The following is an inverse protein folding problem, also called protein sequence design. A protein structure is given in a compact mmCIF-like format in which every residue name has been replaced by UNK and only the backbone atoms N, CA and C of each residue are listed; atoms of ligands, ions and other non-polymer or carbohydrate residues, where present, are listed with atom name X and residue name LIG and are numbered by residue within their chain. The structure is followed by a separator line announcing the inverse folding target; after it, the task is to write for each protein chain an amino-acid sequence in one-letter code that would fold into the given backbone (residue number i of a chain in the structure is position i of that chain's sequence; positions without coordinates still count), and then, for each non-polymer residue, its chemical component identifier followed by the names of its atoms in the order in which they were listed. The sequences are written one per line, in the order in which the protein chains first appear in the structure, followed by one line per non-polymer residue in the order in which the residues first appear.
data_IF_745063000335
#
_entry.id   IF_745063000335
#
_cell.length_a   1.000
_cell.length_b   1.000
_cell.length_c   1.000
_cell.angle_alpha   90.00
_cell.angle_beta   90.00
_cell.angle_gamma   90.00
#
_symmetry.space_group_name_H-M   'P 1'
#
loop_
_entity.id
_entity.type
_entity.pdbx_description
1 polymer ?
#
# COMPACT_ATOMS: atom_id res chain seq x y z
N UNK A 1 -14.01 -20.57 -31.73
CA UNK A 1 -13.95 -20.22 -30.53
C UNK A 1 -15.16 -19.55 -30.92
N UNK A 2 -16.22 -19.59 -29.90
CA UNK A 2 -17.62 -18.84 -29.54
C UNK A 2 -17.50 -18.14 -28.18
N UNK A 3 -17.80 -16.76 -28.76
CA UNK A 3 -17.80 -15.40 -27.98
C UNK A 3 -18.93 -15.67 -27.21
N UNK A 4 -19.46 -15.89 -25.75
CA UNK A 4 -20.51 -15.95 -25.26
C UNK A 4 -20.98 -13.96 -24.89
N UNK A 5 -21.79 -13.26 -25.20
CA UNK A 5 -22.52 -12.38 -24.49
C UNK A 5 -22.91 -12.94 -23.25
N UNK A 6 -21.98 -11.97 -22.15
CA UNK A 6 -22.53 -12.13 -20.45
C UNK A 6 -23.53 -10.82 -19.92
N UNK A 7 -23.75 -9.70 -20.74
CA UNK A 7 -24.84 -8.95 -20.78
C UNK A 7 -25.95 -8.90 -21.07
N UNK A 8 -27.09 -8.36 -20.33
CA UNK A 8 -28.39 -8.40 -20.98
C UNK A 8 -28.60 -7.91 -22.30
N UNK A 9 -29.93 -7.82 -23.16
CA UNK A 9 -30.18 -7.47 -24.32
C UNK A 9 -30.05 -6.16 -24.67
N UNK A 10 -29.07 -6.22 -25.15
CA UNK A 10 -28.25 -4.43 -26.03
C UNK A 10 -28.81 -4.32 -27.09
N UNK A 11 -29.52 -3.26 -26.73
CA UNK A 11 -30.02 -2.08 -27.89
C UNK A 11 -29.63 -2.22 -29.31
N UNK A 12 -30.11 -2.38 -30.48
CA UNK A 12 -29.36 -2.21 -31.58
C UNK A 12 -29.14 -0.46 -31.67
N UNK A 13 -27.69 -0.84 -32.66
CA UNK A 13 -27.19 0.42 -32.64
C UNK A 13 -26.19 0.80 -31.34
N UNK A 14 -26.52 -0.27 -29.98
CA UNK A 14 -25.43 0.18 -28.78
C UNK A 14 -23.90 -0.46 -29.11
N UNK A 15 -23.06 0.18 -28.12
CA UNK A 15 -21.64 -1.07 -27.81
C UNK A 15 -22.14 -1.99 -27.48
N UNK A 16 -21.30 -3.12 -27.56
CA UNK A 16 -20.84 -3.89 -27.14
C UNK A 16 -19.70 -3.86 -26.27
N UNK A 17 -19.40 -3.93 -25.02
CA UNK A 17 -18.63 -4.06 -24.15
C UNK A 17 -17.78 -5.09 -24.31
N UNK A 18 -16.41 -5.38 -24.11
CA UNK A 18 -15.66 -6.88 -23.29
C UNK A 18 -15.23 -6.95 -22.14
N UNK A 19 -15.67 -7.95 -21.35
CA UNK A 19 -14.96 -7.78 -20.25
C UNK A 19 -13.54 -7.98 -20.04
N UNK A 20 -12.51 -7.46 -19.35
CA UNK A 20 -11.07 -8.01 -19.79
C UNK A 20 -10.78 -8.63 -18.24
N UNK A 21 -11.87 -8.96 -17.75
CA UNK A 21 -11.29 -9.35 -15.96
C UNK A 21 -11.07 -8.53 -15.02
N UNK A 22 -10.70 -8.96 -13.87
CA UNK A 22 -10.07 -7.95 -12.72
C UNK A 22 -8.39 -7.58 -13.26
N UNK A 23 -8.58 -6.32 -14.05
CA UNK A 23 -7.27 -6.31 -14.42
C UNK A 23 -6.70 -4.72 -13.62
N UNK A 24 -5.57 -4.48 -12.89
CA UNK A 24 -5.09 -3.27 -12.92
C UNK A 24 -4.58 -2.42 -13.70
N UNK A 25 -4.77 -1.22 -13.48
CA UNK A 25 -4.36 -0.11 -14.61
C UNK A 25 -2.85 0.24 -14.93
N UNK A 26 -2.23 -0.77 -14.47
CA UNK A 26 -0.79 -1.50 -14.96
C UNK A 26 -0.48 -2.39 -16.13
N UNK A 27 -1.70 -2.89 -15.37
CA UNK A 27 -2.10 -4.40 -16.78
C UNK A 27 -2.74 -3.58 -18.10
N UNK A 28 -3.48 -2.89 -17.98
CA UNK A 28 -4.27 -2.73 -18.68
C UNK A 28 -3.58 -1.71 -19.62
N UNK A 29 -3.02 -0.49 -18.81
CA UNK A 29 -1.43 0.35 -19.77
C UNK A 29 -0.66 -0.01 -20.76
N UNK A 30 -0.52 -1.60 -20.17
CA UNK A 30 0.96 -2.66 -20.71
C UNK A 30 0.40 -2.99 -21.85
N UNK A 31 -1.05 -3.69 -21.57
CA UNK A 31 -1.32 -4.59 -22.67
C UNK A 31 -2.16 -4.15 -23.62
N UNK A 32 -2.94 -3.08 -22.85
CA UNK A 32 -4.07 -2.14 -24.12
C UNK A 32 -3.82 -0.97 -24.15
N UNK A 33 -3.09 -0.69 -23.71
CA UNK A 33 -3.24 1.13 -23.72
C UNK A 33 -4.18 2.12 -23.60
N UNK A 34 -4.74 1.59 -22.54
CA UNK A 34 -6.20 2.25 -21.66
C UNK A 34 -5.63 1.98 -20.71
N UNK A 35 -6.63 2.78 -19.50
CA UNK A 35 -6.89 3.18 -17.99
C UNK A 35 -7.79 2.95 -17.77
N UNK A 36 -8.43 2.55 -16.68
CA UNK A 36 -9.74 2.95 -15.86
C UNK A 36 -9.99 3.98 -14.78
N UNK A 37 -11.07 4.99 -14.69
CA UNK A 37 -10.92 6.11 -13.59
C UNK A 37 -11.21 4.89 -12.39
N UNK A 38 -10.92 5.23 -11.23
CA UNK A 38 -11.71 4.62 -10.28
C UNK A 38 -11.63 2.98 -10.23
N UNK A 39 -10.66 2.24 -10.69
CA UNK A 39 -10.16 0.98 -11.22
C UNK A 39 -10.31 -0.16 -9.90
N UNK A 40 -11.13 -0.68 -9.12
CA UNK A 40 -11.15 -1.48 -7.95
C UNK A 40 -10.44 -2.37 -8.16
N UNK A 41 -9.93 -2.78 -9.13
CA UNK A 41 -8.61 -3.59 -9.21
C UNK A 41 -7.39 -3.21 -9.11
N UNK A 42 -7.15 -1.60 -8.86
CA UNK A 42 -5.56 -1.09 -9.00
C UNK A 42 -4.96 -2.06 -7.63
N UNK A 43 -3.71 -2.11 -8.03
CA UNK A 43 -2.65 -2.67 -7.27
C UNK A 43 -1.48 -2.10 -7.26
N UNK A 44 -0.50 -2.30 -5.92
CA UNK A 44 0.68 -1.92 -5.91
C UNK A 44 1.73 -2.69 -5.55
N UNK A 45 2.32 -3.15 -6.13
CA UNK A 45 3.26 -4.02 -6.11
C UNK A 45 4.53 -3.67 -4.60
N UNK A 46 4.86 -4.35 -3.49
CA UNK A 46 5.62 -3.73 -2.81
C UNK A 46 6.92 -4.72 -2.12
N UNK A 47 7.78 -4.21 -1.97
CA UNK A 47 8.73 -5.04 -1.63
C UNK A 47 9.65 -4.49 -0.31
N UNK A 48 9.38 -5.76 0.74
CA UNK A 48 10.39 -5.35 2.13
C UNK A 48 11.67 -5.55 1.84
N UNK A 49 12.18 -4.76 2.42
CA UNK A 49 14.06 -4.99 2.55
C UNK A 49 14.28 -6.68 3.53
N UNK A 50 14.93 -7.54 2.86
CA UNK A 50 14.80 -8.92 3.75
C UNK A 50 13.97 -9.85 3.04
N UNK A 51 12.77 -9.34 2.77
CA UNK A 51 11.80 -10.36 2.03
C UNK A 51 12.14 -10.78 0.70
N UNK A 52 12.29 -11.94 0.46
CA UNK A 52 12.66 -12.53 -0.54
C UNK A 52 11.72 -12.47 -1.85
N UNK A 53 9.99 -12.30 -1.31
CA UNK A 53 9.05 -12.49 -2.65
C UNK A 53 8.33 -10.57 -2.75
N UNK A 54 7.86 -10.33 -3.79
CA UNK A 54 7.43 -9.04 -3.49
C UNK A 54 5.85 -9.26 -3.44
N UNK A 55 4.92 -8.32 -2.88
CA UNK A 55 3.36 -8.54 -2.39
C UNK A 55 3.39 -7.28 -3.35
N UNK A 56 1.64 -8.28 -3.77
CA UNK A 56 0.98 -7.61 -4.11
C UNK A 56 0.07 -7.05 -3.49
N UNK A 57 -0.73 -5.34 -3.01
CA UNK A 57 -1.78 -4.71 -2.37
C UNK A 57 -2.83 -4.10 -3.16
N UNK A 58 -3.76 -3.97 -2.75
CA UNK A 58 -4.78 -3.51 -3.72
C UNK A 58 -5.80 -2.72 -2.61
N UNK A 59 -6.24 -2.13 -3.58
CA UNK A 59 -7.63 -1.18 -3.05
C UNK A 59 -8.50 -1.89 -1.84
N UNK A 60 -9.01 -1.00 -0.70
CA UNK A 60 -10.15 -1.77 0.86
C UNK A 60 -9.10 -2.37 1.24
N UNK A 61 -7.06 -2.22 1.40
CA UNK A 61 -6.41 -2.80 2.21
C UNK A 61 -6.30 -4.04 1.60
N UNK A 62 -6.86 -4.81 0.41
CA UNK A 62 -6.66 -6.10 0.30
C UNK A 62 -5.09 -6.53 0.00
N UNK A 63 -4.99 -7.74 0.77
CA UNK A 63 -3.41 -8.07 0.49
C UNK A 63 -2.49 -7.49 1.47
N UNK A 64 -2.91 -6.56 2.45
CA UNK A 64 -2.03 -5.69 3.02
C UNK A 64 -1.30 -6.43 4.66
N UNK A 65 -2.74 -7.69 5.04
CA UNK A 65 -2.28 -8.78 5.90
C UNK A 65 -0.90 -9.74 5.77
N UNK A 66 -1.45 -10.00 4.11
CA UNK A 66 -0.47 -11.21 3.77
C UNK A 66 0.89 -10.25 4.27
N UNK A 67 1.20 -9.13 3.62
CA UNK A 67 2.94 -8.07 3.73
C UNK A 67 2.77 -8.17 5.23
N UNK A 68 1.79 -8.08 6.20
CA UNK A 68 2.16 -8.09 7.50
C UNK A 68 2.44 -9.37 8.36
N UNK A 69 1.97 -10.30 7.81
CA UNK A 69 2.63 -11.81 8.03
C UNK A 69 3.92 -11.81 8.20
N UNK A 70 4.31 -12.00 6.83
CA UNK A 70 5.75 -11.74 6.29
C UNK A 70 6.63 -10.84 7.25
N UNK A 71 6.26 -9.64 7.67
CA UNK A 71 6.89 -8.42 8.46
C UNK A 71 7.57 -9.71 9.90
N UNK A 72 6.00 -10.19 10.54
CA UNK A 72 6.16 -10.86 11.75
C UNK A 72 6.80 -11.92 11.66
N UNK A 73 6.32 -12.44 10.79
CA UNK A 73 7.67 -13.58 10.39
C UNK A 73 9.19 -13.48 10.42
N UNK A 74 9.55 -12.31 9.64
CA UNK A 74 10.82 -12.13 9.83
C UNK A 74 11.32 -11.21 10.15
N UNK A 75 10.31 -10.77 11.73
CA UNK A 75 11.23 -10.56 13.14
C UNK A 75 11.03 -11.49 13.92
N UNK A 76 10.62 -12.40 13.83
CA UNK A 76 10.88 -13.94 14.70
C UNK A 76 10.40 -13.83 16.02
N UNK A 77 9.23 -13.26 16.22
CA UNK A 77 8.20 -12.80 17.08
C UNK A 77 7.28 -13.61 18.02
N UNK A 78 7.80 -14.91 17.57
CA UNK A 78 6.82 -16.39 17.70
C UNK A 78 7.54 -16.64 19.30
N UNK A 79 8.86 -16.07 19.59
CA UNK A 79 9.59 -17.10 21.00
C UNK A 79 9.82 -16.18 22.28
N UNK A 80 8.81 -14.50 21.57
CA UNK A 80 9.04 -13.74 22.71
C UNK A 80 7.98 -14.15 23.49
N UNK A 81 8.28 -13.33 24.87
CA UNK A 81 7.06 -12.72 25.59
C UNK A 81 5.94 -11.87 25.22
N UNK A 82 5.00 -12.10 26.05
CA UNK A 82 3.72 -11.22 25.32
C UNK A 82 4.05 -9.82 25.03
N UNK A 83 4.75 -9.18 26.47
CA UNK A 83 5.16 -7.71 26.32
C UNK A 83 6.21 -7.29 25.37
N UNK A 84 7.12 -7.84 25.00
CA UNK A 84 8.27 -8.53 24.07
C UNK A 84 7.48 -8.16 22.66
N UNK A 85 6.62 -8.81 22.44
CA UNK A 85 6.29 -9.45 21.02
C UNK A 85 5.27 -8.21 20.86
N UNK A 86 4.58 -7.70 21.55
CA UNK A 86 3.31 -6.28 21.18
C UNK A 86 4.45 -5.60 21.04
N UNK A 87 5.29 -4.76 21.89
CA UNK A 87 6.04 -4.12 21.40
C UNK A 87 6.68 -4.03 19.92
N UNK A 88 7.65 -5.24 19.66
CA UNK A 88 8.05 -5.67 18.35
C UNK A 88 7.10 -5.19 17.51
N UNK A 89 5.96 -5.68 17.44
CA UNK A 89 4.48 -5.61 16.24
C UNK A 89 4.08 -4.12 16.31
N UNK A 90 3.93 -3.35 17.76
CA UNK A 90 3.44 -2.22 17.82
C UNK A 90 4.64 -1.13 16.95
N UNK A 91 6.12 -1.58 17.06
CA UNK A 91 7.15 -0.50 16.27
C UNK A 91 7.12 -0.89 15.01
N UNK A 92 7.28 -2.05 14.42
CA UNK A 92 6.79 -2.49 13.19
C UNK A 92 5.73 -2.13 12.11
N UNK A 93 4.54 -2.10 13.02
CA UNK A 93 3.60 -1.71 11.98
C UNK A 93 3.63 -0.17 12.06
N UNK A 94 4.38 0.91 12.70
CA UNK A 94 4.56 2.47 13.01
C UNK A 94 5.56 2.31 11.84
N UNK A 95 6.50 1.90 11.50
CA UNK A 95 7.85 1.57 10.47
C UNK A 95 6.83 1.62 9.37
N UNK A 96 5.83 0.35 9.26
CA UNK A 96 5.55 0.27 7.93
C UNK A 96 4.78 1.17 7.00
N UNK A 97 3.49 2.13 8.28
CA UNK A 97 3.28 3.03 8.22
C UNK A 97 3.91 4.49 7.54
N UNK A 98 5.04 4.66 8.45
CA UNK A 98 5.98 5.68 7.93
C UNK A 98 6.36 5.38 6.25
N UNK A 99 6.72 3.75 5.94
CA UNK A 99 7.20 3.22 4.61
C UNK A 99 6.44 4.22 3.91
N UNK A 100 4.91 3.87 4.05
CA UNK A 100 3.72 3.65 3.13
C UNK A 100 3.66 4.97 3.34
N UNK A 101 3.66 5.98 4.06
CA UNK A 101 3.92 7.25 3.77
C UNK A 101 4.61 8.23 2.98
N UNK A 102 5.92 8.04 3.17
CA UNK A 102 6.84 8.31 2.36
C UNK A 102 6.76 7.97 0.84
N UNK A 103 6.68 6.74 0.74
CA UNK A 103 5.72 5.94 -0.73
C UNK A 103 4.52 6.79 -1.47
N UNK A 104 3.51 7.32 -0.37
CA UNK A 104 2.46 8.35 -1.26
C UNK A 104 2.82 9.51 -1.42
N UNK A 105 4.14 10.47 -1.02
CA UNK A 105 4.36 11.54 -0.87
C UNK A 105 5.51 11.51 -2.07
N UNK A 106 6.54 10.10 -2.07
CA UNK A 106 6.91 10.08 -3.41
C UNK A 106 6.07 9.79 -5.00
N UNK A 107 4.83 9.46 -4.66
CA UNK A 107 4.17 9.71 -6.12
C UNK A 107 3.99 10.75 -7.10
N UNK A 108 4.29 10.28 -8.30
CA UNK A 108 4.20 12.21 -9.31
C UNK A 108 3.01 12.43 -8.98
N UNK A 109 3.47 13.99 -9.20
CA UNK A 109 3.12 15.00 -9.23
C UNK A 109 2.77 15.31 -11.05
N UNK A 110 1.43 15.01 -11.20
CA UNK A 110 0.83 15.02 -13.00
C UNK A 110 0.46 16.90 -13.01
N UNK A 111 1.17 17.04 -14.61
CA UNK A 111 0.96 18.25 -14.71
C UNK A 111 -1.13 18.23 -15.05
N UNK A 112 -1.15 19.79 -14.92
CA UNK A 112 -2.89 20.25 -15.24
C UNK A 112 -2.79 20.05 -16.76
N UNK A 113 -2.22 20.26 -17.66
CA UNK A 113 -2.26 20.40 -19.28
C UNK A 113 -1.24 19.11 -19.65
N UNK A 114 -1.16 18.66 -20.65
CA UNK A 114 -0.27 17.38 -21.75
C UNK A 114 0.74 18.47 -21.81
N UNK A 115 2.15 17.80 -21.63
CA UNK A 115 3.38 18.82 -22.08
C UNK A 115 3.70 18.57 -23.22
N UNK A 116 4.02 19.42 -24.13
CA UNK A 116 4.40 19.19 -25.84
C UNK A 116 5.14 18.29 -26.16
N UNK A 117 4.04 17.27 -26.90
CA UNK A 117 4.99 16.35 -27.47
C UNK A 117 3.67 14.66 -26.52
N UNK A 118 2.72 15.43 -25.52
CA UNK A 118 2.48 13.94 -24.97
C UNK A 118 0.96 14.32 -25.50
N UNK A 119 -0.12 13.62 -25.26
CA UNK A 119 -1.19 13.21 -26.14
C UNK A 119 -1.99 13.11 -24.53
N UNK A 120 -3.28 14.03 -24.84
CA UNK A 120 -4.14 13.92 -23.39
C UNK A 120 -4.90 12.79 -22.78
N UNK A 121 -5.05 11.95 -23.83
CA UNK A 121 -5.08 10.99 -23.60
C UNK A 121 -4.44 10.33 -22.71
N UNK A 122 -3.42 10.49 -23.08
CA UNK A 122 -1.48 9.90 -22.55
C UNK A 122 -1.22 10.00 -20.87
N UNK A 123 -2.01 11.20 -20.96
CA UNK A 123 -1.86 12.19 -19.46
C UNK A 123 -3.00 11.46 -18.65
N UNK A 124 -4.60 11.77 -19.54
CA UNK A 124 -5.67 10.71 -18.40
C UNK A 124 -5.36 9.23 -17.89
N UNK A 125 -4.61 8.76 -19.00
CA UNK A 125 -3.60 7.07 -18.52
C UNK A 125 -3.41 7.47 -17.20
N UNK A 126 -2.05 8.14 -17.40
CA UNK A 126 -0.92 8.32 -16.60
C UNK A 126 -2.15 8.84 -14.74
N UNK A 127 -2.99 9.77 -14.83
CA UNK A 127 -3.91 10.17 -14.07
C UNK A 127 -4.67 8.92 -13.15
N UNK A 128 -5.25 8.35 -13.71
CA UNK A 128 -6.19 7.25 -13.86
C UNK A 128 -4.79 5.99 -12.49
N UNK A 129 -4.01 5.84 -13.63
CA UNK A 129 -2.82 5.28 -12.82
C UNK A 129 -2.29 5.59 -11.87
N UNK A 130 -1.87 6.57 -11.16
CA UNK A 130 -1.07 7.26 -10.13
C UNK A 130 -2.78 7.62 -9.14
N UNK A 131 -3.63 7.74 -9.54
CA UNK A 131 -4.73 8.44 -8.56
C UNK A 131 -5.02 6.23 -7.92
N UNK A 132 -5.23 5.59 -9.06
CA UNK A 132 -4.89 4.12 -7.94
C UNK A 132 -3.87 3.84 -7.15
N UNK A 133 -2.70 4.62 -7.71
CA UNK A 133 -1.49 3.85 -6.53
C UNK A 133 -1.59 4.98 -5.31
N UNK A 134 -2.15 6.24 -4.93
CA UNK A 134 -2.55 6.90 -4.36
C UNK A 134 -3.63 6.58 -3.33
N UNK A 135 -4.63 5.81 -3.67
CA UNK A 135 -5.66 4.84 -3.32
C UNK A 135 -5.39 3.92 -2.47
N UNK A 136 -5.10 3.01 -3.47
CA UNK A 136 -4.04 1.84 -2.43
C UNK A 136 -3.03 2.06 -1.27
N UNK A 137 -2.48 2.88 -1.73
CA UNK A 137 -1.56 3.35 -0.49
C UNK A 137 -2.11 3.76 0.62
N UNK A 138 -3.05 4.85 0.57
CA UNK A 138 -3.76 5.42 1.51
C UNK A 138 -4.73 4.48 2.63
N UNK A 139 -4.99 3.34 1.14
CA UNK A 139 -6.04 1.86 1.92
C UNK A 139 -4.99 1.50 3.19
N UNK A 140 -3.93 1.04 2.69
CA UNK A 140 -2.65 0.04 3.66
C UNK A 140 -2.52 1.28 4.46
N UNK A 141 -2.33 2.80 4.25
CA UNK A 141 -2.12 3.03 5.64
C UNK A 141 -2.79 3.39 6.59
N UNK A 142 -4.37 3.27 6.39
CA UNK A 142 -5.55 3.67 7.27
C UNK A 142 -5.36 1.87 7.46
N UNK A 143 -4.87 1.07 7.34
CA UNK A 143 -5.34 -0.30 7.65
C UNK A 143 -3.93 -0.34 8.80
N UNK A 144 -2.87 0.29 8.33
CA UNK A 144 -1.74 0.07 9.42
C UNK A 144 -2.07 1.07 10.92
N UNK A 145 -2.26 2.27 11.03
CA UNK A 145 -2.75 2.65 11.77
C UNK A 145 -4.09 2.13 12.43
N UNK A 146 -5.08 1.15 12.28
CA UNK A 146 -5.80 0.75 12.64
C UNK A 146 -5.46 -0.65 13.41
N UNK A 147 -4.26 -0.98 12.71
CA UNK A 147 -3.99 -2.18 13.51
C UNK A 147 -2.95 -1.70 14.42
N UNK A 148 -2.34 -0.57 14.22
CA UNK A 148 -1.27 0.40 15.87
C UNK A 148 -2.53 0.57 16.91
N UNK A 149 -3.50 1.06 16.71
CA UNK A 149 -4.36 1.04 17.82
C UNK A 149 -4.90 -0.23 18.10
N UNK A 150 -4.93 -1.35 17.38
CA UNK A 150 -5.34 -2.53 18.00
C UNK A 150 -4.46 -3.23 18.98
N UNK A 151 -3.06 -2.98 18.48
CA UNK A 151 -1.98 -3.10 19.61
C UNK A 151 -1.77 -2.50 20.92
N UNK A 152 -2.05 -1.25 20.45
CA UNK A 152 -2.21 -0.11 21.54
C UNK A 152 -2.95 -0.49 22.88
N UNK A 153 -4.19 -0.89 22.47
CA UNK A 153 -5.08 -1.47 23.24
C UNK A 153 -4.72 -2.71 23.97
N UNK A 154 -4.53 -3.60 23.10
CA UNK A 154 -3.77 -5.33 23.55
C UNK A 154 -2.93 -4.84 25.09
N UNK A 155 -1.84 -3.79 24.55
CA UNK A 155 -0.74 -3.71 25.74
C UNK A 155 -1.46 -3.27 26.48
N UNK A 156 -2.29 -2.16 26.54
CA UNK A 156 -3.33 -1.53 27.81
C UNK A 156 -3.76 -2.15 28.63
N UNK A 157 -4.23 -3.50 27.90
CA UNK A 157 -5.21 -4.42 28.84
C UNK A 157 -4.14 -5.70 29.86
N UNK A 158 -2.87 -5.50 29.36
CA UNK A 158 -1.68 -5.99 30.41
C UNK A 158 -0.50 -5.17 31.21
N UNK A 159 -1.43 -4.00 30.96
CA UNK A 159 -0.53 -2.77 31.97
C UNK A 159 0.67 -2.13 30.96
N UNK A 160 0.80 -2.67 29.82
CA UNK A 160 2.15 -2.16 28.85
C UNK A 160 2.22 -1.00 28.14
N UNK A 161 2.14 0.20 28.02
CA UNK A 161 2.52 1.21 27.49
C UNK A 161 3.21 1.07 26.02
N UNK A 162 2.62 0.87 25.17
CA UNK A 162 3.31 0.52 23.62
C UNK A 162 3.58 1.73 22.99
N UNK A 163 3.36 2.82 23.38
CA UNK A 163 3.31 4.22 23.20
C UNK A 163 4.63 4.81 23.91
N UNK A 164 4.43 4.92 25.10
CA UNK A 164 5.11 5.22 25.92
C UNK A 164 6.99 4.90 25.47
N UNK A 165 6.88 3.59 25.36
CA UNK A 165 8.30 2.36 24.71
C UNK A 165 8.91 3.07 23.18
N UNK A 166 7.83 3.28 22.38
CA UNK A 166 8.09 3.40 20.87
C UNK A 166 8.98 4.83 21.18
N UNK A 167 8.08 5.61 21.64
CA UNK A 167 8.84 7.47 21.78
C UNK A 167 9.89 7.14 22.72
N UNK A 168 10.33 6.76 23.60
CA UNK A 168 11.73 6.14 24.45
C UNK A 168 12.73 5.94 23.75
N UNK A 169 12.76 5.30 22.62
CA UNK A 169 13.84 4.72 21.58
C UNK A 169 14.65 5.39 20.93
N UNK A 170 13.44 6.54 20.38
CA UNK A 170 13.90 7.35 20.05
C UNK A 170 14.69 8.58 20.70
N UNK A 171 14.84 8.78 21.26
CA UNK A 171 15.98 9.86 22.43
C UNK A 171 17.10 9.54 22.75
N UNK A 172 17.61 8.04 22.69
CA UNK A 172 18.72 8.03 23.04
C UNK A 172 19.97 7.87 22.20
N UNK A 173 19.70 8.46 20.87
CA UNK A 173 20.76 9.05 19.73
C UNK A 173 21.22 10.47 20.32
N UNK A 174 22.01 10.67 21.66
CA UNK A 174 22.56 11.77 21.81
C UNK A 174 23.86 11.45 21.27
N UNK A 175 24.68 12.40 20.37
CA UNK A 175 26.30 12.56 19.91
C UNK A 175 26.81 12.48 20.95
N UNK A 176 27.77 11.22 20.94
CA UNK A 176 28.97 11.38 22.13
C UNK A 176 29.71 11.33 20.24
N UNK A 177 29.62 12.93 20.02
CA UNK A 177 30.91 13.54 19.37
C UNK A 177 31.68 13.68 20.22
N UNK A 178 33.11 13.15 20.36
CA UNK A 178 34.34 13.34 21.24
C UNK A 178 34.72 14.76 21.12
N UNK A 179 35.00 15.16 22.41
CA UNK A 179 35.67 16.27 22.96
C UNK A 179 37.16 15.69 22.17
N UNK A 180 37.38 16.63 21.08
CA UNK A 180 39.18 16.95 20.64
C UNK A 180 39.50 18.39 20.08
N UNK A 181 39.89 19.08 21.48
CA UNK A 181 40.78 19.90 20.86
C UNK A 181 41.72 20.28 22.50
#
# INVERSE_FOLDING_TARGET
MRVRILSPATPAGSEVFNNYGPKPNAELILGYGFALPNNPDDTLVLKLSGAAERREIGRDGRNVDAVWEDICTAMGVEDEDEETRLGIQYDAVKMLGDMLRGRLEALPILPEQPTPGVRGDVLDMLRHYVDGQRDVVRDAIQWAEEKAIGLERLGGDIGFDLRAEFEGDERDVQDDDEDGE
#
